data_IF_283134082708
#
_entry.id   IF_283134082708
#
_cell.length_a   1.000
_cell.length_b   1.000
_cell.length_c   1.000
_cell.angle_alpha   90.00
_cell.angle_beta   90.00
_cell.angle_gamma   90.00
#
_symmetry.space_group_name_H-M   'P 1'
#
loop_
_entity.id
_entity.type
_entity.pdbx_description
1 polymer ?
#
# COMPACT_ATOMS: atom_id res chain seq x y z
N UNK A 1 -14.89 29.06 6.74
CA UNK A 1 -15.16 27.56 6.72
C UNK A 1 -15.15 26.99 5.55
N UNK A 2 -14.24 26.30 4.79
CA UNK A 2 -14.08 25.93 3.24
C UNK A 2 -14.30 24.50 3.23
N UNK A 3 -15.59 24.49 2.37
CA UNK A 3 -15.89 22.71 2.15
C UNK A 3 -14.51 21.71 2.46
N UNK A 4 -14.58 21.14 3.27
CA UNK A 4 -13.80 20.04 2.87
C UNK A 4 -14.03 19.04 1.47
N UNK A 5 -13.46 19.17 0.66
CA UNK A 5 -13.54 18.55 -0.80
C UNK A 5 -13.32 16.87 -0.84
N UNK A 6 -15.18 16.30 0.16
CA UNK A 6 -14.86 14.87 -0.25
C UNK A 6 -14.26 14.53 -1.85
N UNK A 7 -13.39 13.40 -1.46
CA UNK A 7 -12.99 12.87 -3.32
C UNK A 7 -13.31 10.91 -2.68
N UNK A 8 -13.40 10.58 -4.13
CA UNK A 8 -14.49 9.38 -4.21
C UNK A 8 -13.22 8.24 -5.13
N UNK A 9 -12.70 7.31 -4.98
CA UNK A 9 -12.88 6.33 -5.98
C UNK A 9 -13.58 5.16 -5.77
N UNK A 10 -13.39 4.56 -7.04
CA UNK A 10 -13.96 3.08 -7.12
C UNK A 10 -12.94 1.94 -7.58
N UNK A 11 -13.39 1.22 -6.89
CA UNK A 11 -12.20 -0.13 -7.40
C UNK A 11 -12.95 -1.35 -7.93
N UNK A 12 -12.62 -1.66 -8.82
CA UNK A 12 -13.10 -3.13 -9.52
C UNK A 12 -12.36 -3.88 -8.96
N UNK A 13 -13.06 -4.93 -8.31
CA UNK A 13 -13.13 -6.29 -7.58
C UNK A 13 -13.59 -7.59 -8.26
N UNK A 14 -12.87 -8.50 -8.11
CA UNK A 14 -12.96 -10.29 -8.59
C UNK A 14 -12.07 -10.94 -7.88
N UNK A 15 -13.00 -12.17 -7.76
CA UNK A 15 -12.14 -13.25 -7.29
C UNK A 15 -10.84 -13.54 -8.29
N UNK A 16 -9.59 -13.56 -7.56
CA UNK A 16 -8.19 -14.04 -8.05
C UNK A 16 -8.12 -12.67 -8.75
N UNK A 17 -8.11 -11.40 -7.91
CA UNK A 17 -7.41 -10.02 -8.27
C UNK A 17 -6.49 -10.06 -7.61
N UNK A 18 -5.02 -9.31 -8.19
CA UNK A 18 -3.67 -9.35 -7.48
C UNK A 18 -4.43 -8.36 -6.65
N UNK A 19 -3.46 -9.70 -5.41
CA UNK A 19 -3.91 -9.07 -3.84
C UNK A 19 -3.46 -7.93 -3.49
N UNK A 20 -1.78 -7.26 -4.26
CA UNK A 20 -1.91 -5.79 -3.77
C UNK A 20 -2.18 -4.43 -4.72
N UNK A 21 -2.62 -4.80 -6.05
CA UNK A 21 -2.89 -4.35 -6.63
C UNK A 21 -4.50 -3.39 -6.31
N UNK A 22 -5.39 -4.57 -5.24
CA UNK A 22 -6.00 -3.54 -4.55
C UNK A 22 -6.37 -2.88 -3.38
N UNK A 23 -5.00 -3.97 -2.30
CA UNK A 23 -4.95 -3.93 -0.95
C UNK A 23 -4.50 -2.33 -0.64
N UNK A 24 -3.00 -1.89 -1.63
CA UNK A 24 -2.12 -0.89 -1.69
C UNK A 24 -3.31 0.04 -1.97
N UNK A 25 -3.73 0.63 -3.12
CA UNK A 25 -4.80 1.69 -3.37
C UNK A 25 -5.55 1.76 -2.67
N UNK A 26 -6.44 1.24 -2.23
CA UNK A 26 -7.49 0.73 -1.04
C UNK A 26 -7.33 1.66 -0.12
N UNK A 27 -5.93 1.16 0.54
CA UNK A 27 -6.09 1.74 2.29
C UNK A 27 -5.34 3.07 1.56
N UNK A 28 -4.07 3.35 0.77
CA UNK A 28 -3.35 4.48 0.70
C UNK A 28 -4.96 5.46 0.35
N UNK A 29 -5.56 5.18 -0.25
CA UNK A 29 -6.48 6.36 -0.40
C UNK A 29 -7.48 6.74 0.58
N UNK A 30 -7.69 5.56 1.15
CA UNK A 30 -8.47 5.72 2.98
C UNK A 30 -7.45 6.86 3.81
N UNK A 31 -6.25 6.42 3.62
CA UNK A 31 -5.24 7.25 4.37
C UNK A 31 -5.38 9.00 4.32
N UNK A 32 -5.54 9.45 3.19
CA UNK A 32 -5.71 10.85 2.48
C UNK A 32 -6.86 10.90 2.49
N UNK A 33 -7.92 10.38 3.23
CA UNK A 33 -9.15 10.87 3.32
C UNK A 33 -10.17 10.94 1.96
N UNK A 34 -9.53 10.08 0.69
CA UNK A 34 -10.79 9.61 -0.13
C UNK A 34 -11.72 8.43 0.13
N UNK A 35 -13.25 8.74 0.12
CA UNK A 35 -13.88 7.36 -0.03
C UNK A 35 -13.59 6.50 -0.73
N UNK A 36 -13.59 5.35 -0.84
CA UNK A 36 -12.58 3.87 -1.38
C UNK A 36 -14.15 2.86 -0.78
N UNK A 37 -15.11 2.74 -2.37
CA UNK A 37 -16.13 1.73 -2.60
C UNK A 37 -15.44 0.72 -3.74
N UNK A 38 -15.81 -0.53 -3.52
CA UNK A 38 -15.54 -1.63 -4.56
C UNK A 38 -16.70 -2.32 -4.97
N UNK A 39 -17.00 -2.95 -6.03
CA UNK A 39 -17.66 -3.23 -6.77
C UNK A 39 -16.98 -4.89 -7.40
N UNK A 40 -18.22 -5.82 -7.41
CA UNK A 40 -17.85 -6.66 -8.10
C UNK A 40 -19.16 -6.98 -8.81
N UNK A 41 -19.34 -7.74 -10.22
CA UNK A 41 -20.11 -8.10 -10.72
C UNK A 41 -20.77 -9.67 -10.54
N UNK A 42 -19.60 -10.38 -9.65
CA UNK A 42 -20.14 -11.67 -8.72
C UNK A 42 -20.74 -12.06 -7.40
N UNK A 43 -20.94 -10.64 -6.81
CA UNK A 43 -20.99 -10.61 -5.73
C UNK A 43 -22.50 -9.49 -5.42
N UNK A 44 -23.18 -9.95 -4.27
CA UNK A 44 -24.30 -9.28 -4.03
C UNK A 44 -24.34 -7.76 -3.10
N UNK A 45 -25.22 -6.53 -3.27
CA UNK A 45 -25.15 -5.24 -2.25
C UNK A 45 -24.98 -5.92 -0.66
N UNK A 46 -24.13 -5.55 0.00
CA UNK A 46 -23.86 -6.35 1.34
C UNK A 46 -22.91 -7.13 1.75
N UNK A 47 -22.24 -7.70 0.62
CA UNK A 47 -21.32 -8.59 0.54
C UNK A 47 -20.03 -8.15 0.55
N UNK A 48 -19.00 -9.19 0.90
CA UNK A 48 -17.43 -8.38 1.04
C UNK A 48 -17.23 -8.44 -0.48
N UNK A 49 -16.52 -7.77 -0.77
CA UNK A 49 -16.25 -7.74 -2.40
C UNK A 49 -14.47 -8.14 -2.11
N UNK A 50 -13.76 -7.48 -0.81
CA UNK A 50 -12.40 -7.67 -0.33
C UNK A 50 -12.80 -7.39 0.99
N UNK A 51 -12.14 -6.38 1.41
CA UNK A 51 -12.42 -5.61 2.91
C UNK A 51 -13.73 -4.49 2.82
N UNK A 52 -14.21 -3.92 1.81
CA UNK A 52 -15.26 -3.29 1.53
C UNK A 52 -16.18 -3.93 1.13
N UNK A 53 -17.62 -3.11 1.68
CA UNK A 53 -18.88 -3.89 1.34
C UNK A 53 -19.03 -3.42 -0.15
N UNK A 54 -19.47 -4.57 -1.21
CA UNK A 54 -19.86 -4.58 -2.27
C UNK A 54 -21.38 -3.00 -2.45
N UNK A 55 -20.79 -1.98 -2.84
CA UNK A 55 -21.73 -1.16 -3.09
C UNK A 55 -22.56 -1.76 -4.68
N UNK A 56 -24.11 -1.56 -4.62
CA UNK A 56 -24.72 -2.33 -5.85
C UNK A 56 -24.05 -1.41 -6.86
N UNK A 57 -24.19 -2.22 -8.37
CA UNK A 57 -23.52 -1.89 -9.77
C UNK A 57 -24.36 -0.73 -10.23
N UNK A 58 -25.94 -0.22 -9.61
CA UNK A 58 -26.18 0.86 -9.76
C UNK A 58 -25.76 2.35 -9.55
N UNK A 59 -24.50 1.97 -9.15
CA UNK A 59 -24.33 3.80 -8.88
C UNK A 59 -24.60 5.27 -10.30
N UNK A 60 -23.88 6.48 -9.93
CA UNK A 60 -23.99 7.03 -10.70
C UNK A 60 -22.43 7.28 -11.08
N UNK A 61 -21.68 7.23 -12.23
CA UNK A 61 -20.19 7.85 -12.07
C UNK A 61 -20.22 9.21 -12.14
N UNK A 62 -21.16 10.09 -11.76
CA UNK A 62 -20.83 11.21 -11.14
C UNK A 62 -20.76 11.21 -9.73
N UNK A 63 -20.79 10.31 -9.11
CA UNK A 63 -20.42 10.40 -7.47
C UNK A 63 -18.85 9.67 -7.16
N UNK A 64 -18.23 9.36 -8.11
CA UNK A 64 -16.51 9.16 -8.26
C UNK A 64 -15.56 9.76 -8.55
N UNK A 65 -14.41 10.52 -8.30
CA UNK A 65 -13.22 11.34 -8.34
C UNK A 65 -12.83 10.08 -9.54
N UNK A 66 -11.94 9.16 -9.47
CA UNK A 66 -11.50 8.20 -9.95
C UNK A 66 -11.68 6.53 -10.20
N UNK A 67 -11.61 6.06 -11.23
CA UNK A 67 -11.68 4.55 -10.85
C UNK A 67 -10.12 3.57 -11.10
N UNK A 68 -9.93 2.89 -10.26
CA UNK A 68 -9.12 1.67 -10.03
C UNK A 68 -9.17 0.17 -10.99
N UNK A 69 -8.58 0.16 -11.51
CA UNK A 69 -8.70 -1.50 -12.31
C UNK A 69 -7.80 -2.28 -12.19
N UNK A 70 -7.76 -3.59 -11.05
CA UNK A 70 -6.54 -3.94 -10.45
C UNK A 70 -6.44 -4.96 -11.52
N UNK A 71 -5.01 -5.60 -11.71
CA UNK A 71 -4.70 -6.39 -12.34
C UNK A 71 -5.09 -7.97 -11.70
N UNK A 72 -4.61 -9.45 -12.07
CA UNK A 72 -4.98 -10.78 -11.96
C UNK A 72 -6.05 -11.37 -12.54
N UNK A 73 -6.45 -12.34 -12.19
CA UNK A 73 -7.14 -13.51 -13.54
C UNK A 73 -8.36 -12.90 -13.79
N UNK A 74 -9.23 -12.32 -12.88
CA UNK A 74 -10.38 -12.08 -12.96
C UNK A 74 -10.72 -10.81 -13.99
N UNK A 75 -9.79 -10.30 -15.37
CA UNK A 75 -10.12 -9.45 -15.89
C UNK A 75 -10.16 -10.87 -16.78
N UNK A 76 -9.93 -11.27 -16.90
CA UNK A 76 -10.26 -12.29 -18.03
C UNK A 76 -11.82 -12.91 -18.24
N UNK A 77 -12.74 -12.88 -17.09
CA UNK A 77 -13.80 -12.68 -17.01
C UNK A 77 -14.71 -11.39 -17.59
N UNK A 78 -14.24 -10.40 -16.88
CA UNK A 78 -14.70 -8.98 -16.58
C UNK A 78 -14.41 -8.25 -18.06
N UNK A 79 -13.74 -8.74 -18.87
CA UNK A 79 -13.77 -8.04 -20.18
C UNK A 79 -14.25 -8.74 -21.20
N UNK A 80 -15.23 -9.52 -20.69
CA UNK A 80 -16.60 -9.82 -21.14
C UNK A 80 -17.70 -9.33 -20.79
N UNK A 81 -18.18 -8.98 -19.53
CA UNK A 81 -18.95 -8.47 -18.82
C UNK A 81 -19.50 -6.95 -19.20
N UNK A 82 -20.88 -6.65 -19.44
CA UNK A 82 -20.94 -5.31 -20.13
C UNK A 82 -21.49 -4.64 -19.30
N UNK A 83 -21.71 -4.89 -17.84
CA UNK A 83 -21.46 -3.75 -16.94
C UNK A 83 -20.70 -3.60 -16.66
N UNK A 84 -19.73 -4.38 -16.55
CA UNK A 84 -18.05 -3.73 -16.07
C UNK A 84 -17.83 -2.92 -17.34
N UNK A 85 -17.52 -3.22 -18.61
CA UNK A 85 -17.25 -2.42 -19.47
C UNK A 85 -18.47 -0.93 -19.78
N UNK A 86 -19.48 -1.37 -19.25
CA UNK A 86 -20.25 -0.24 -19.18
C UNK A 86 -19.35 0.83 -18.18
N UNK A 87 -18.97 0.77 -17.33
CA UNK A 87 -18.77 1.71 -16.09
C UNK A 87 -17.55 1.51 -16.47
N UNK A 88 -16.65 1.33 -17.30
CA UNK A 88 -14.94 1.82 -17.59
C UNK A 88 -15.25 2.94 -19.00
N UNK A 89 -16.26 2.46 -19.70
CA UNK A 89 -16.56 3.51 -20.93
C UNK A 89 -17.33 4.83 -20.26
N UNK A 90 -18.03 4.57 -19.44
CA UNK A 90 -18.83 5.51 -18.31
C UNK A 90 -17.51 6.67 -17.55
N UNK A 91 -16.42 6.21 -17.17
CA UNK A 91 -15.66 6.62 -17.12
C UNK A 91 -14.33 7.48 -17.67
N UNK A 92 -14.65 6.73 -18.24
CA UNK A 92 -13.74 7.13 -19.96
C UNK A 92 -14.06 8.50 -20.73
N UNK A 93 -15.96 8.57 -21.12
CA UNK A 93 -16.28 9.65 -21.34
C UNK A 93 -16.56 10.96 -20.52
N UNK A 94 -16.09 10.75 -19.05
CA UNK A 94 -16.34 11.36 -18.12
C UNK A 94 -15.13 12.11 -18.15
N UNK A 95 -14.03 11.59 -18.70
CA UNK A 95 -12.67 12.19 -18.47
C UNK A 95 -12.05 11.91 -17.05
N UNK A 96 -12.38 11.00 -16.24
CA UNK A 96 -11.89 11.02 -15.38
C UNK A 96 -11.02 9.64 -15.13
N UNK A 97 -9.92 10.30 -13.74
CA UNK A 97 -8.78 9.19 -13.97
C UNK A 97 -8.98 7.58 -13.84
N UNK A 98 -8.40 6.74 -14.86
CA UNK A 98 -8.20 5.31 -14.62
C UNK A 98 -6.76 4.49 -14.97
N UNK A 99 -7.06 4.04 -13.45
CA UNK A 99 -6.10 3.28 -13.26
C UNK A 99 -6.04 2.08 -13.53
N UNK A 100 -4.85 1.84 -14.65
CA UNK A 100 -4.82 0.14 -14.67
C UNK A 100 -3.46 -0.36 -14.80
N UNK A 101 -3.55 -1.75 -13.80
CA UNK A 101 -2.08 -2.26 -13.55
C UNK A 101 -2.40 -3.63 -14.03
N UNK A 102 -0.68 -4.56 -14.80
CA UNK A 102 -1.31 -5.68 -14.93
C UNK A 102 -2.13 -6.05 -15.94
N UNK A 103 -3.21 -6.95 -15.97
CA UNK A 103 -4.00 -7.41 -16.40
C UNK A 103 -4.82 -6.45 -17.05
N UNK A 104 -5.43 -5.23 -16.06
CA UNK A 104 -6.54 -4.84 -16.33
C UNK A 104 -6.64 -4.24 -17.82
N UNK A 105 -5.61 -3.61 -18.33
CA UNK A 105 -6.03 -3.35 -19.75
C UNK A 105 -6.71 -4.02 -20.98
N UNK A 106 -6.85 -5.71 -20.37
CA UNK A 106 -8.03 -6.67 -21.54
C UNK A 106 -8.91 -5.64 -21.01
N UNK A 107 -9.78 -5.40 -20.19
CA UNK A 107 -11.00 -4.84 -19.95
C UNK A 107 -10.93 -3.68 -20.83
N UNK A 108 -9.80 -2.77 -21.03
CA UNK A 108 -9.96 -1.75 -21.78
C UNK A 108 -9.94 -2.02 -23.11
N UNK A 109 -9.08 -3.12 -23.58
CA UNK A 109 -9.03 -3.48 -24.89
C UNK A 109 -10.60 -3.87 -25.50
N UNK A 110 -11.36 -4.60 -24.49
CA UNK A 110 -12.92 -5.10 -24.44
C UNK A 110 -13.75 -3.62 -24.65
N UNK A 111 -13.33 -2.64 -23.63
CA UNK A 111 -13.79 -1.55 -23.81
C UNK A 111 -14.18 -0.74 -25.43
N UNK A 112 -12.79 -0.86 -25.89
CA UNK A 112 -12.43 0.09 -26.81
C UNK A 112 -12.16 0.91 -27.09
N UNK A 113 -11.31 1.22 -25.45
CA UNK A 113 -10.88 2.16 -25.27
C UNK A 113 -9.50 2.54 -25.42
N UNK A 114 -8.79 1.41 -25.62
CA UNK A 114 -7.31 1.82 -26.46
C UNK A 114 -6.79 2.38 -27.60
N UNK A 115 -7.98 2.39 -28.58
CA UNK A 115 -7.35 3.08 -29.73
C UNK A 115 -7.34 4.62 -29.83
N UNK A 116 -5.43 4.44 -30.34
CA UNK A 116 -4.22 5.54 -30.26
C UNK A 116 -3.91 6.10 -29.10
N UNK A 117 -4.47 5.58 -27.82
CA UNK A 117 -3.75 5.34 -26.39
C UNK A 117 -2.39 5.05 -26.37
N UNK A 118 -1.51 5.63 -25.82
CA UNK A 118 -0.36 4.81 -24.98
C UNK A 118 -0.51 4.29 -24.32
N UNK A 119 -0.14 2.65 -23.70
CA UNK A 119 -0.47 2.42 -22.48
C UNK A 119 0.45 1.14 -22.39
N UNK A 120 1.23 0.64 -20.95
CA UNK A 120 1.78 -0.56 -20.35
C UNK A 120 0.97 -1.14 -19.67
N UNK A 121 1.81 -2.40 -19.66
CA UNK A 121 0.86 -3.18 -18.77
C UNK A 121 1.51 -4.44 -18.36
N UNK A 122 1.46 -5.82 -17.60
CA UNK A 122 2.11 -6.64 -17.76
C UNK A 122 2.59 -7.43 -19.02
N UNK A 123 3.63 -7.85 -19.39
CA UNK A 123 4.02 -7.81 -20.82
C UNK A 123 3.23 -9.14 -21.62
N UNK A 124 2.44 -9.77 -21.27
CA UNK A 124 1.20 -10.81 -22.01
C UNK A 124 0.43 -9.90 -22.76
N UNK A 125 -0.08 -8.64 -22.60
CA UNK A 125 -0.76 -7.93 -22.66
C UNK A 125 -0.31 -7.21 -23.92
N UNK A 126 0.87 -7.35 -24.08
CA UNK A 126 1.28 -6.01 -24.95
C UNK A 126 0.63 -6.21 -26.38
N UNK A 127 0.47 -7.71 -27.49
CA UNK A 127 -0.22 -8.41 -27.89
C UNK A 127 -1.54 -7.66 -28.15
N UNK A 128 -2.45 -7.61 -26.99
CA UNK A 128 -3.82 -6.94 -26.96
C UNK A 128 -3.86 -5.95 -27.30
N UNK A 129 -3.13 -5.16 -26.39
CA UNK A 129 -3.02 -3.27 -26.44
C UNK A 129 -2.75 -3.11 -28.03
N UNK A 130 -1.68 -3.78 -28.56
CA UNK A 130 -1.28 -3.46 -30.08
C UNK A 130 -2.42 -3.73 -30.74
N UNK A 131 -3.44 -4.95 -30.79
CA UNK A 131 -4.43 -5.38 -31.68
C UNK A 131 -5.87 -4.52 -31.26
N UNK A 132 -5.62 -3.89 -30.26
CA UNK A 132 -6.88 -2.78 -29.97
C UNK A 132 -6.44 -1.65 -30.35
N UNK A 133 -5.03 -1.07 -31.16
CA UNK A 133 -4.91 -0.05 -31.71
C UNK A 133 -4.06 0.46 -30.48
N UNK A 134 -3.79 0.34 -29.75
CA UNK A 134 -2.95 1.01 -28.81
C UNK A 134 -1.51 0.60 -29.11
N UNK A 135 -0.50 2.18 -28.31
CA UNK A 135 0.45 2.19 -28.37
C UNK A 135 1.25 1.64 -27.47
N UNK A 136 1.90 0.41 -27.87
CA UNK A 136 3.01 -0.04 -26.85
C UNK A 136 3.79 0.74 -25.94
N UNK A 137 4.27 1.22 -24.53
CA UNK A 137 5.01 1.90 -23.67
C UNK A 137 5.73 1.07 -23.27
N UNK A 138 7.08 0.49 -23.77
CA UNK A 138 8.28 0.28 -22.99
C UNK A 138 8.64 0.88 -21.99
N UNK A 139 8.49 0.12 -20.48
CA UNK A 139 9.24 1.27 -19.40
C UNK A 139 10.55 1.02 -19.73
N UNK A 140 11.78 2.29 -19.87
CA UNK A 140 12.84 2.78 -20.00
C UNK A 140 13.42 2.14 -18.65
N UNK A 141 14.78 1.32 -18.52
CA UNK A 141 15.61 1.19 -17.34
C UNK A 141 15.24 0.33 -16.80
N UNK A 142 14.54 -1.03 -17.42
CA UNK A 142 14.76 -2.22 -16.67
C UNK A 142 15.92 -2.80 -16.86
N UNK A 143 16.05 -3.38 -15.45
CA UNK A 143 17.48 -4.19 -15.31
C UNK A 143 17.20 -5.50 -14.46
N UNK A 144 16.25 -5.53 -13.72
CA UNK A 144 15.91 -6.21 -12.70
C UNK A 144 14.35 -6.27 -13.00
N UNK A 145 13.80 -7.36 -12.46
CA UNK A 145 12.24 -7.93 -11.94
C UNK A 145 11.22 -6.79 -11.16
N UNK A 146 12.32 -6.12 -10.51
CA UNK A 146 11.40 -5.02 -9.65
C UNK A 146 11.70 -3.40 -9.75
N UNK A 147 12.48 -3.22 -10.92
CA UNK A 147 12.96 -1.87 -11.64
C UNK A 147 11.62 -1.61 -12.48
N UNK A 148 10.75 -2.22 -12.29
CA UNK A 148 9.28 -2.01 -12.93
C UNK A 148 7.88 -1.18 -12.18
N UNK A 149 9.03 0.27 -11.98
CA UNK A 149 8.15 0.98 -11.00
C UNK A 149 7.69 2.77 -11.55
N UNK A 150 7.32 2.26 -12.76
CA UNK A 150 7.23 3.46 -13.28
C UNK A 150 5.79 3.18 -13.56
N UNK A 151 4.75 4.94 -13.98
CA UNK A 151 3.62 5.03 -14.46
C UNK A 151 3.39 5.59 -15.62
N UNK A 152 2.90 5.49 -16.63
CA UNK A 152 2.32 6.46 -17.74
C UNK A 152 1.33 6.79 -17.55
N UNK A 153 0.85 7.97 -17.94
CA UNK A 153 -0.08 8.94 -17.97
C UNK A 153 -0.11 9.31 -19.44
N UNK A 154 -1.66 8.83 -19.92
CA UNK A 154 -2.09 9.45 -21.42
C UNK A 154 -3.15 9.79 -21.48
N UNK A 155 -3.74 10.58 -21.33
CA UNK A 155 -5.07 11.84 -20.99
C UNK A 155 -5.23 11.41 -19.65
N UNK A 156 -6.23 10.95 -19.49
CA UNK A 156 -7.38 10.32 -18.48
C UNK A 156 -6.83 8.94 -17.87
N UNK A 157 -5.74 8.03 -18.52
CA UNK A 157 -5.57 6.49 -18.67
C UNK A 157 -4.30 6.24 -17.84
N UNK A 158 -4.07 5.93 -16.83
CA UNK A 158 -2.69 5.94 -15.99
C UNK A 158 -2.88 4.32 -15.70
N UNK A 159 -1.46 3.97 -16.49
CA UNK A 159 -1.15 2.44 -16.45
C UNK A 159 0.67 2.37 -15.95
N UNK A 160 0.38 0.90 -15.67
CA UNK A 160 1.84 0.10 -15.33
C UNK A 160 1.84 -1.17 -15.46
N UNK A 161 3.41 -1.61 -14.93
CA UNK A 161 3.16 -2.90 -15.66
C UNK A 161 2.65 -4.13 -14.30
N UNK A 162 2.57 -3.16 -13.21
CA UNK A 162 2.35 -4.39 -12.14
C UNK A 162 2.56 -2.88 -10.80
N UNK A 163 2.52 -4.48 -9.32
CA UNK A 163 2.08 -3.30 -8.28
C UNK A 163 3.30 -3.15 -7.73
N UNK A 164 4.93 -2.98 -7.92
CA UNK A 164 6.29 -2.74 -8.06
C UNK A 164 6.01 -0.78 -8.08
N UNK A 165 5.00 -0.55 -8.97
CA UNK A 165 4.81 1.03 -9.26
C UNK A 165 3.67 1.66 -9.06
N UNK A 166 3.22 0.95 -7.35
CA UNK A 166 2.21 1.78 -6.57
C UNK A 166 2.49 2.80 -6.36
N UNK A 167 3.71 3.28 -5.91
CA UNK A 167 4.59 4.50 -5.24
C UNK A 167 3.53 5.76 -6.28
N UNK A 168 4.31 5.30 -7.95
CA UNK A 168 3.90 6.48 -9.19
C UNK A 168 2.43 6.22 -9.37
N UNK A 169 1.86 5.45 -9.49
CA UNK A 169 0.48 5.14 -9.70
C UNK A 169 -0.32 6.16 -8.46
N UNK A 170 0.10 5.99 -7.68
CA UNK A 170 -0.87 6.85 -6.26
C UNK A 170 -0.36 8.41 -6.51
N UNK A 171 0.60 8.38 -6.59
CA UNK A 171 1.11 9.84 -6.65
C UNK A 171 0.64 10.58 -7.89
N UNK A 172 0.55 10.03 -9.66
CA UNK A 172 -0.24 10.59 -10.48
C UNK A 172 -1.51 10.11 -10.26
N UNK A 173 -2.14 9.58 -9.61
CA UNK A 173 -3.30 9.60 -9.16
C UNK A 173 -3.83 10.37 -8.49
N UNK A 174 -2.84 11.22 -7.24
CA UNK A 174 -3.45 11.99 -6.43
C UNK A 174 -3.60 13.33 -6.84
N UNK A 175 -2.35 13.38 -8.32
CA UNK A 175 -1.97 14.43 -8.93
C UNK A 175 -3.94 14.66 -9.52
N UNK A 176 -3.63 13.53 -10.73
CA UNK A 176 -4.98 13.51 -11.47
C UNK A 176 -6.31 13.49 -10.50
N UNK A 177 -6.24 13.93 -9.37
CA UNK A 177 -7.74 13.89 -8.78
C UNK A 177 -7.85 15.10 -8.20
N UNK A 178 -6.74 16.06 -8.51
CA UNK A 178 -6.34 17.55 -8.09
C UNK A 178 -6.00 17.73 -7.05
N UNK A 179 -5.20 16.79 -6.58
CA UNK A 179 -4.26 17.02 -5.11
C UNK A 179 -2.55 17.73 -5.35
N UNK A 180 -2.49 18.38 -4.33
CA UNK A 180 -1.24 18.58 -4.17
C UNK A 180 -0.77 18.14 -2.90
N UNK A 181 0.65 17.39 -3.15
CA UNK A 181 1.22 17.15 -1.84
C UNK A 181 2.15 18.27 -1.31
N UNK A 182 1.79 18.20 -0.16
CA UNK A 182 2.70 19.56 1.02
C UNK A 182 3.99 18.81 1.21
N UNK A 183 5.05 19.16 1.75
CA UNK A 183 6.24 18.53 2.73
C UNK A 183 6.99 19.80 3.52
N UNK A 184 7.21 19.35 4.60
CA UNK A 184 8.27 20.85 5.19
C UNK A 184 9.35 20.96 4.66
N UNK A 185 9.61 19.52 4.65
CA UNK A 185 11.02 18.94 4.14
C UNK A 185 11.15 17.53 3.76
N UNK A 186 12.02 17.47 3.02
CA UNK A 186 12.83 15.90 2.54
C UNK A 186 12.94 14.78 3.50
N UNK A 187 12.57 13.92 3.22
CA UNK A 187 11.98 13.17 4.83
C UNK A 187 12.59 11.78 3.86
N UNK A 188 13.51 10.79 4.99
CA UNK A 188 13.94 10.01 4.39
C UNK A 188 13.28 8.55 5.67
N UNK A 189 12.96 7.17 5.10
CA UNK A 189 12.60 6.66 5.98
C UNK A 189 12.96 5.06 6.30
N UNK A 190 13.24 4.68 6.77
CA UNK A 190 13.67 3.47 7.32
C UNK A 190 12.67 2.24 7.85
N UNK A 191 12.59 0.71 6.84
CA UNK A 191 12.15 -0.46 7.20
C UNK A 191 13.11 -1.13 7.38
N UNK A 192 12.50 -1.39 8.97
CA UNK A 192 13.35 -2.39 9.41
C UNK A 192 12.28 -3.93 9.17
N UNK A 193 13.07 -4.99 8.65
CA UNK A 193 12.40 -6.19 7.77
C UNK A 193 13.22 -7.45 7.89
N UNK A 194 12.70 -8.86 7.92
CA UNK A 194 13.17 -9.66 7.69
C UNK A 194 12.10 -10.99 7.02
N UNK A 195 12.80 -12.11 7.31
CA UNK A 195 12.11 -12.86 6.36
C UNK A 195 10.68 -13.12 6.95
N UNK A 196 9.39 -13.60 6.47
CA UNK A 196 7.96 -13.49 6.73
C UNK A 196 8.10 -12.45 7.26
N UNK A 197 7.99 -11.39 7.70
CA UNK A 197 7.22 -10.08 7.40
C UNK A 197 5.89 -9.77 6.95
N UNK A 198 4.82 -9.28 7.48
CA UNK A 198 3.70 -9.31 7.06
C UNK A 198 3.94 -8.63 5.74
N UNK A 199 3.04 -9.58 4.69
CA UNK A 199 3.14 -9.10 3.38
C UNK A 199 2.44 -7.39 3.13
N UNK A 200 1.09 -6.85 3.62
CA UNK A 200 0.71 -6.03 3.34
C UNK A 200 0.88 -5.11 4.61
N UNK A 201 1.71 -5.36 6.04
CA UNK A 201 2.17 -4.11 6.85
C UNK A 201 3.43 -3.93 6.40
N UNK A 202 4.50 -4.42 5.48
CA UNK A 202 5.57 -3.50 5.01
C UNK A 202 5.06 -3.18 3.48
N UNK A 203 4.07 -3.54 2.62
CA UNK A 203 4.19 -3.07 1.38
C UNK A 203 3.43 -2.13 0.74
N UNK A 204 2.33 -1.52 1.80
CA UNK A 204 1.22 -0.87 2.01
C UNK A 204 1.55 0.52 2.54
N UNK A 205 2.60 0.70 4.13
CA UNK A 205 2.46 1.96 4.09
C UNK A 205 4.18 2.07 3.30
N UNK A 206 4.78 0.95 3.26
CA UNK A 206 6.25 1.35 2.38
C UNK A 206 5.74 2.17 0.79
N UNK A 207 4.51 1.58 0.12
CA UNK A 207 4.38 2.27 -1.12
C UNK A 207 3.76 3.80 -0.52
N UNK A 208 2.74 3.91 0.46
CA UNK A 208 2.39 5.15 0.84
C UNK A 208 3.60 6.17 0.85
N UNK A 209 4.43 5.62 1.39
CA UNK A 209 5.53 7.26 1.93
C UNK A 209 6.01 7.48 0.57
N UNK A 210 6.75 6.86 -0.37
CA UNK A 210 7.03 6.69 -1.45
C UNK A 210 6.22 7.39 -2.60
N UNK A 211 5.13 6.99 -2.34
CA UNK A 211 4.19 8.33 -3.22
C UNK A 211 4.09 9.59 -2.68
N UNK A 212 4.17 10.06 -1.80
CA UNK A 212 4.61 11.28 -0.74
C UNK A 212 6.06 11.29 -1.24
N UNK A 213 6.76 11.45 -1.94
CA UNK A 213 7.96 11.52 -2.42
C UNK A 213 8.91 11.45 -0.99
N UNK A 214 8.27 10.55 -0.36
CA UNK A 214 9.60 10.31 1.03
C UNK A 214 10.71 9.19 0.08
N UNK A 215 12.10 9.35 0.54
CA UNK A 215 13.33 8.38 0.54
C UNK A 215 12.97 7.35 1.65
N UNK A 216 12.59 6.37 0.57
CA UNK A 216 12.14 4.69 1.93
C UNK A 216 13.01 3.64 1.67
N UNK A 217 13.77 3.49 2.27
CA UNK A 217 14.53 1.88 2.47
C UNK A 217 14.08 0.70 3.26
N UNK A 218 14.48 -0.34 2.90
CA UNK A 218 14.34 -1.48 3.46
C UNK A 218 15.54 -2.02 3.73
N UNK A 219 16.10 -2.54 4.78
CA UNK A 219 17.07 -3.63 5.31
C UNK A 219 16.86 -4.63 6.42
N UNK A 220 17.72 -5.45 6.58
CA UNK A 220 17.81 -6.60 7.18
C UNK A 220 19.10 -6.94 8.04
N UNK A 221 19.29 -6.84 8.64
CA UNK A 221 20.70 -7.47 9.11
C UNK A 221 21.46 -8.72 8.25
N UNK A 222 20.59 -9.65 7.53
CA UNK A 222 20.55 -10.99 7.05
C UNK A 222 20.98 -11.19 5.77
N UNK A 223 20.73 -9.66 4.50
CA UNK A 223 20.87 -9.88 3.38
C UNK A 223 21.42 -8.86 3.00
N UNK A 224 21.56 -8.21 2.09
CA UNK A 224 22.44 -7.05 1.10
C UNK A 224 21.25 -6.64 0.22
N UNK A 225 21.37 -5.27 -0.24
CA UNK A 225 20.82 -4.63 -1.28
C UNK A 225 20.14 -5.01 -2.67
N UNK A 226 18.94 -5.56 -2.98
CA UNK A 226 18.82 -6.56 -3.94
C UNK A 226 18.51 -7.49 -4.06
N UNK A 227 18.66 -8.33 -2.93
CA UNK A 227 18.40 -9.56 -2.26
C UNK A 227 16.66 -9.74 -2.03
N UNK A 228 16.05 -10.65 -1.53
CA UNK A 228 14.72 -10.23 -1.33
C UNK A 228 14.31 -11.51 0.10
N UNK A 229 13.42 -10.60 0.76
CA UNK A 229 12.79 -11.37 1.64
C UNK A 229 11.39 -12.24 1.45
N UNK A 230 11.20 -13.17 1.86
CA UNK A 230 9.59 -13.62 1.41
C UNK A 230 8.70 -13.12 2.84
N UNK A 231 7.76 -12.95 2.46
CA UNK A 231 6.52 -12.83 2.83
C UNK A 231 5.75 -13.18 3.75
N UNK A 232 5.00 -13.14 4.89
CA UNK A 232 3.62 -13.78 5.09
C UNK A 232 2.38 -13.10 5.13
N UNK A 233 1.18 -13.88 4.91
CA UNK A 233 -0.02 -13.60 4.62
C UNK A 233 -0.92 -13.87 5.74
N UNK A 234 -1.10 -13.02 6.87
CA UNK A 234 -1.72 -13.20 8.09
C UNK A 234 -3.64 -13.44 7.84
N UNK A 235 -4.25 -14.53 7.92
CA UNK A 235 -5.74 -13.83 7.62
C UNK A 235 -6.42 -15.15 8.56
N UNK A 236 -7.83 -14.23 9.18
CA UNK A 236 -8.54 -14.98 9.83
C UNK A 236 -9.54 -15.82 8.97
N UNK A 237 -9.21 -16.68 9.40
CA UNK A 237 -10.35 -17.94 8.29
C UNK A 237 -10.80 -19.38 9.72
N UNK A 238 -10.92 -18.48 10.56
CA UNK A 238 -12.30 -19.25 11.42
C UNK A 238 -11.54 -19.91 12.75
N UNK A 239 -10.35 -19.63 12.80
CA UNK A 239 -9.73 -20.66 13.79
C UNK A 239 -9.33 -19.74 14.84
N UNK A 240 -8.91 -20.33 16.12
CA UNK A 240 -8.58 -19.28 17.24
C UNK A 240 -7.07 -18.44 16.97
N UNK A 241 -6.09 -18.70 15.99
CA UNK A 241 -5.66 -18.03 15.32
C UNK A 241 -5.16 -17.65 14.24
N UNK A 242 -4.85 -16.87 13.37
CA UNK A 242 -4.39 -16.59 11.57
C UNK A 242 -3.60 -17.40 11.20
N UNK A 243 -4.49 -17.77 10.19
CA UNK A 243 -3.74 -19.00 9.08
C UNK A 243 -2.10 -17.77 8.41
N UNK A 244 -1.08 -19.10 8.34
CA UNK A 244 0.21 -18.52 7.31
C UNK A 244 -0.10 -18.64 6.15
N UNK A 245 0.05 -18.27 5.09
CA UNK A 245 0.48 -18.29 3.84
C UNK A 245 1.88 -17.71 3.51
N UNK A 246 2.46 -18.06 2.60
CA UNK A 246 3.33 -17.60 1.76
C UNK A 246 2.71 -16.14 0.65
N UNK A 247 3.53 -15.24 1.04
CA UNK A 247 3.33 -13.62 0.46
C UNK A 247 4.11 -13.38 -0.71
N UNK A 248 4.40 -12.39 -1.60
CA UNK A 248 5.12 -11.55 -1.91
C UNK A 248 6.69 -11.98 -1.27
N UNK A 249 7.70 -11.61 -2.55
CA UNK A 249 8.85 -11.43 -2.16
C UNK A 249 9.21 -9.61 -2.46
N UNK A 250 9.58 -9.15 -1.37
CA UNK A 250 10.20 -8.07 -1.21
C UNK A 250 11.48 -7.89 -1.20
N UNK A 251 11.96 -6.35 -1.67
CA UNK A 251 13.54 -6.26 -2.12
C UNK A 251 14.15 -5.52 -0.89
N UNK A 252 15.31 -6.00 -0.78
CA UNK A 252 16.72 -5.03 0.21
C UNK A 252 16.52 -4.07 -0.64
N UNK A 253 16.45 -2.63 -0.21
CA UNK A 253 16.97 -1.19 -1.18
C UNK A 253 18.19 -0.86 -0.76
N UNK A 254 18.59 -1.11 0.69
CA UNK A 254 19.81 -0.80 1.28
C UNK A 254 20.51 -1.62 1.49
N UNK A 255 21.91 -1.70 2.07
CA UNK A 255 22.53 -2.81 3.09
C UNK A 255 22.72 -2.48 4.27
N UNK A 256 22.43 -3.50 4.81
CA UNK A 256 22.42 -2.82 6.71
C UNK A 256 23.63 -2.63 7.27
N UNK A 257 24.77 -2.77 6.33
CA UNK A 257 26.40 -1.94 6.91
C UNK A 257 25.93 -0.51 6.56
N UNK A 258 25.35 0.12 5.13
CA UNK A 258 25.24 1.31 5.60
C UNK A 258 24.25 2.31 6.04
N UNK A 259 23.68 1.75 6.77
CA UNK A 259 22.28 2.32 7.93
C UNK A 259 23.49 2.99 8.93
N UNK A 260 22.48 4.45 9.18
CA UNK A 260 22.97 5.09 9.73
C UNK A 260 21.51 5.96 10.37
N UNK A 261 21.12 6.19 11.59
CA UNK A 261 20.39 6.60 12.00
C UNK A 261 19.70 8.56 12.01
N UNK A 262 21.67 8.63 11.30
CA UNK A 262 21.45 10.09 11.22
C UNK A 262 20.62 10.49 10.11
N UNK A 263 20.61 9.63 9.03
CA UNK A 263 20.04 9.63 7.42
C UNK A 263 18.37 9.38 7.47
N UNK A 264 18.26 8.80 8.44
CA UNK A 264 16.60 8.62 8.63
C UNK A 264 16.03 9.57 9.33
N UNK A 265 14.42 9.79 9.42
CA UNK A 265 13.83 11.02 9.94
C UNK A 265 12.65 9.84 10.82
N UNK A 266 12.31 8.59 10.14
CA UNK A 266 11.52 7.43 10.90
C UNK A 266 12.57 6.11 10.77
N UNK A 267 11.78 5.53 11.70
CA UNK A 267 11.80 3.97 11.35
C UNK A 267 11.05 3.44 11.75
N UNK A 268 10.35 2.49 10.75
CA UNK A 268 9.27 1.87 10.28
C UNK A 268 9.96 -0.31 11.01
N UNK A 269 9.09 -0.10 12.10
CA UNK A 269 9.00 -1.96 12.15
C UNK A 269 7.75 -2.68 11.52
N UNK A 270 7.66 -3.27 10.39
CA UNK A 270 6.07 -3.69 10.01
C UNK A 270 6.05 -5.44 11.45
N UNK A 271 4.77 -6.00 11.05
CA UNK A 271 4.65 -7.12 12.09
C UNK A 271 5.20 -8.10 11.24
N UNK A 272 3.76 -9.38 11.39
CA UNK A 272 4.77 -10.56 10.86
C UNK A 272 5.74 -11.79 11.74
N UNK A 273 6.05 -12.10 11.05
CA UNK A 273 7.48 -13.25 11.92
C UNK A 273 8.12 -12.68 12.13
N UNK A 274 8.87 -11.82 11.11
CA UNK A 274 10.16 -10.99 11.07
C UNK A 274 10.69 -10.31 12.50
N UNK A 275 9.85 -9.73 13.27
CA UNK A 275 10.16 -9.29 14.58
C UNK A 275 10.65 -10.58 15.30
N UNK A 276 10.32 -11.71 15.24
CA UNK A 276 10.47 -12.53 16.04
C UNK A 276 12.18 -12.54 15.71
N UNK A 277 12.78 -12.71 14.49
CA UNK A 277 14.18 -13.41 14.11
C UNK A 277 14.91 -11.90 14.55
N UNK A 278 14.60 -10.62 13.82
CA UNK A 278 14.64 -9.13 14.47
C UNK A 278 15.47 -9.04 15.91
N UNK A 279 14.50 -9.47 16.84
CA UNK A 279 15.02 -9.54 18.56
C UNK A 279 16.06 -10.50 18.43
N UNK A 280 16.37 -11.59 18.09
CA UNK A 280 17.61 -12.22 18.27
C UNK A 280 18.80 -11.54 17.65
N UNK A 281 18.99 -10.44 17.36
CA UNK A 281 20.00 -9.23 16.82
C UNK A 281 20.17 -8.67 17.18
N UNK A 282 21.34 -8.58 18.30
CA UNK A 282 21.84 -7.40 19.28
C UNK A 282 21.41 -6.02 18.26
N UNK A 283 22.16 -6.16 17.18
CA UNK A 283 22.16 -4.60 16.33
C UNK A 283 21.08 -4.08 16.49
N UNK A 284 19.89 -5.16 15.34
CA UNK A 284 19.16 -4.63 15.30
C UNK A 284 17.70 -4.02 16.30
N UNK A 285 17.92 -4.75 17.69
CA UNK A 285 17.73 -4.15 19.05
C UNK A 285 18.51 -2.94 19.01
N UNK A 286 19.61 -2.55 19.16
CA UNK A 286 20.34 -1.49 19.40
C UNK A 286 19.98 0.02 17.99
N UNK A 287 19.77 -0.78 17.02
CA UNK A 287 19.39 -0.03 15.58
C UNK A 287 17.83 1.27 16.18
N UNK A 288 17.29 0.14 16.75
CA UNK A 288 15.75 0.54 18.03
C UNK A 288 16.35 1.54 18.69
N UNK A 289 16.82 1.38 19.56
CA UNK A 289 17.12 2.12 20.67
C UNK A 289 17.92 3.85 20.13
N UNK A 290 18.73 3.58 19.32
CA UNK A 290 19.21 4.59 18.83
C UNK A 290 18.41 5.56 18.15
N UNK A 291 17.66 5.10 17.73
CA UNK A 291 16.22 6.29 16.73
C UNK A 291 15.06 6.89 17.84
N UNK A 292 15.30 6.33 19.30
CA UNK A 292 14.54 6.23 19.92
C UNK A 292 15.46 7.66 20.83
N UNK A 293 16.82 7.61 21.06
CA UNK A 293 17.64 8.31 22.07
C UNK A 293 17.94 9.66 20.99
N UNK A 294 17.55 8.99 19.67
CA UNK A 294 17.81 10.52 18.57
C UNK A 294 16.66 11.29 18.60
N UNK A 295 15.43 10.86 19.02
CA UNK A 295 13.98 11.02 19.51
C UNK A 295 13.40 11.62 17.78
N UNK A 296 13.93 10.61 17.13
CA UNK A 296 13.33 10.21 15.17
C UNK A 296 11.84 9.59 15.69
N UNK A 297 11.21 9.63 14.92
CA UNK A 297 9.70 9.20 14.75
C UNK A 297 9.93 7.58 14.95
N UNK A 298 9.33 6.42 15.56
CA UNK A 298 9.44 5.17 15.81
C UNK A 298 8.04 4.83 15.55
N UNK A 299 7.72 3.82 14.58
CA UNK A 299 6.49 3.25 14.20
C UNK A 299 6.59 1.90 14.20
N UNK A 300 6.06 1.12 14.71
CA UNK A 300 5.58 -0.49 14.78
C UNK A 300 4.12 -1.03 14.58
N UNK A 301 3.68 -2.01 13.34
CA UNK A 301 2.67 -2.67 13.21
C UNK A 301 2.95 -4.22 13.82
N UNK A 302 1.57 -4.58 14.18
CA UNK A 302 0.97 -5.97 14.27
C UNK A 302 2.28 -6.62 15.41
N UNK A 303 2.94 -7.40 15.01
CA UNK A 303 4.35 -8.03 15.73
C UNK A 303 5.46 -7.12 15.73
N UNK A 304 5.44 -6.03 15.21
CA UNK A 304 6.89 -5.23 15.24
C UNK A 304 6.92 -4.72 17.22
N UNK A 305 5.72 -4.59 17.37
CA UNK A 305 6.23 -4.30 19.03
C UNK A 305 6.74 -5.40 19.85
N UNK A 306 7.39 -6.56 19.07
CA UNK A 306 8.12 -7.58 19.33
C UNK A 306 9.71 -6.85 19.86
N UNK A 307 10.23 -6.28 18.50
CA UNK A 307 11.47 -5.64 18.85
C UNK A 307 11.04 -4.35 18.98
N UNK A 308 10.37 -3.64 19.34
CA UNK A 308 9.98 -2.16 20.26
C UNK A 308 9.91 -2.72 21.90
N UNK A 309 9.58 -3.80 22.14
CA UNK A 309 9.63 -3.91 23.11
C UNK A 309 11.47 -4.41 23.70
N UNK A 310 11.83 -5.18 23.17
CA UNK A 310 13.19 -5.57 23.12
C UNK A 310 13.97 -4.43 23.31
N UNK A 311 14.01 -3.64 22.71
CA UNK A 311 14.37 -1.96 22.69
C UNK A 311 13.98 -1.15 24.03
N UNK A 312 12.83 -1.57 24.33
CA UNK A 312 12.76 -0.80 26.03
C UNK A 312 11.91 0.05 25.32
N UNK A 313 11.44 0.87 24.02
CA UNK A 313 11.12 1.75 23.89
C UNK A 313 9.55 2.10 23.86
N UNK A 314 9.34 0.78 24.48
CA UNK A 314 7.34 0.72 24.76
C UNK A 314 6.91 1.23 26.32
N UNK A 315 8.81 1.35 27.46
CA UNK A 315 7.88 1.63 28.79
C UNK A 315 7.50 3.35 29.48
N UNK A 316 6.57 2.68 29.24
CA UNK A 316 5.83 4.40 30.17
C UNK A 316 5.04 4.89 29.04
N UNK A 317 4.89 4.27 27.62
CA UNK A 317 4.43 4.63 26.70
C UNK A 317 2.83 3.65 25.83
N UNK A 318 1.82 4.39 25.87
CA UNK A 318 0.65 4.12 25.22
C UNK A 318 0.72 3.60 24.45
N UNK A 319 0.25 2.12 23.73
CA UNK A 319 0.45 1.34 22.60
C UNK A 319 -1.12 0.94 22.14
N UNK A 320 -0.77 0.53 20.80
CA UNK A 320 -2.55 0.16 20.51
C UNK A 320 -1.88 -1.61 19.93
N UNK A 321 -2.49 -2.80 20.21
CA UNK A 321 -1.75 -4.10 19.98
C UNK A 321 -3.04 -4.52 19.95
N UNK A 322 -2.80 -5.76 18.76
CA UNK A 322 -4.10 -6.92 18.94
C UNK A 322 -3.74 -7.44 19.71
N UNK A 323 -4.52 -9.00 20.23
CA UNK A 323 -4.57 -9.58 21.39
C UNK A 323 -3.36 -10.61 21.60
N UNK A 324 -2.41 -11.23 20.77
CA UNK A 324 -1.59 -12.02 20.98
C UNK A 324 -0.46 -11.07 21.28
N UNK A 325 -0.23 -9.43 20.87
CA UNK A 325 0.74 -9.04 21.20
C UNK A 325 0.57 -8.21 23.00
N UNK A 326 -0.57 -8.44 23.53
CA UNK A 326 -1.30 -7.69 25.11
C UNK A 326 0.04 -7.88 25.74
N UNK A 327 0.62 -9.35 26.18
CA UNK A 327 1.65 -10.20 26.98
C UNK A 327 2.74 -9.15 26.36
N UNK A 328 3.32 -8.88 25.53
CA UNK A 328 4.23 -8.45 25.49
C UNK A 328 4.62 -6.91 25.21
N UNK A 329 3.59 -6.09 25.28
CA UNK A 329 3.82 -4.87 25.66
C UNK A 329 3.45 -4.44 27.11
N UNK A 330 3.26 -5.20 27.93
CA UNK A 330 2.90 -5.66 29.10
C UNK A 330 4.72 -5.76 29.78
N UNK A 331 5.18 -6.88 29.49
CA UNK A 331 6.51 -7.03 29.84
C UNK A 331 7.32 -5.76 29.61
N UNK A 332 7.30 -4.98 27.73
CA UNK A 332 7.74 -4.04 27.42
C UNK A 332 7.67 -2.45 28.55
N UNK A 333 6.87 -2.98 29.62
CA UNK A 333 6.33 -1.58 30.06
C UNK A 333 5.13 -0.36 29.47
N UNK A 334 4.48 -1.34 28.62
CA UNK A 334 3.89 0.00 27.93
C UNK A 334 2.61 -0.59 28.52
N UNK A 335 1.56 0.63 28.00
CA UNK A 335 0.41 0.49 28.74
C UNK A 335 -0.72 0.61 27.69
N UNK A 336 -1.89 -0.35 27.57
CA UNK A 336 -2.27 -0.69 26.58
C UNK A 336 -3.59 0.01 26.36
N UNK A 337 -3.80 0.37 25.19
CA UNK A 337 -4.80 1.67 24.79
C UNK A 337 -6.02 0.86 23.87
N UNK A 338 -6.68 -0.08 24.31
CA UNK A 338 -7.34 -1.57 23.52
C UNK A 338 -8.58 -0.67 22.78
N UNK A 339 -8.99 0.14 22.70
CA UNK A 339 -10.39 0.80 22.00
C UNK A 339 -9.79 1.58 20.83
N UNK A 340 -8.27 1.83 20.32
CA UNK A 340 -7.92 1.95 18.85
C UNK A 340 -7.02 0.70 18.24
N UNK A 341 -7.79 1.05 16.78
CA UNK A 341 -6.70 0.06 16.22
C UNK A 341 -5.23 0.32 15.74
N UNK A 342 -5.15 1.89 16.24
CA UNK A 342 -3.76 2.90 15.99
C UNK A 342 -3.47 3.55 17.38
N UNK A 343 -2.06 3.77 17.97
CA UNK A 343 -2.43 4.75 19.47
C UNK A 343 -0.85 5.32 18.91
N UNK A 344 -0.57 6.43 19.11
CA UNK A 344 0.13 7.56 18.87
C UNK A 344 0.50 7.87 20.36
N UNK A 345 1.93 8.07 21.12
CA UNK A 345 2.58 8.72 22.09
C UNK A 345 3.73 9.28 21.83
N UNK A 346 3.14 10.87 21.23
CA UNK A 346 4.38 11.45 20.51
C UNK A 346 5.09 11.18 19.38
N UNK A 347 6.35 10.44 19.29
CA UNK A 347 6.79 10.00 18.37
C UNK A 347 7.20 8.46 18.18
N UNK A 348 6.06 7.44 18.74
CA UNK A 348 6.09 6.74 18.95
C UNK A 348 4.97 6.15 18.28
N UNK A 349 4.57 5.68 17.27
CA UNK A 349 3.56 5.02 16.58
C UNK A 349 3.10 3.78 16.73
N UNK A 350 2.24 3.08 17.72
CA UNK A 350 1.73 1.67 17.01
C UNK A 350 0.41 1.37 17.04
N UNK A 351 -0.23 0.53 15.57
CA UNK A 351 -1.10 0.00 15.20
C UNK A 351 -1.33 -1.86 15.61
N UNK A 352 -2.49 -2.11 15.55
CA UNK A 352 -2.89 -3.60 16.11
C UNK A 352 -2.62 -4.34 14.84
N UNK A 353 -2.51 -4.40 13.61
CA UNK A 353 -1.91 -5.16 12.35
C UNK A 353 -2.27 -4.17 10.98
N UNK A 354 -2.66 -5.10 10.03
CA UNK A 354 -2.75 -4.97 8.61
C UNK A 354 -4.61 -3.68 8.40
N UNK A 355 -5.53 -4.23 9.45
CA UNK A 355 -6.24 -3.41 8.99
C UNK A 355 -6.13 -1.81 9.50
N UNK A 356 -5.73 -1.64 10.46
CA UNK A 356 -5.09 -0.32 10.84
C UNK A 356 -4.43 0.55 9.96
N UNK A 357 -4.19 0.13 8.63
CA UNK A 357 -2.92 1.14 8.19
C UNK A 357 -3.35 1.96 8.00
N UNK A 358 -4.55 2.50 7.02
CA UNK A 358 -5.17 3.85 7.00
C UNK A 358 -4.77 5.14 7.96
N UNK A 359 -5.10 4.37 9.02
CA UNK A 359 -4.81 5.53 10.33
C UNK A 359 -3.31 6.16 10.34
N UNK A 360 -2.72 4.55 10.51
CA UNK A 360 -1.62 4.92 10.59
C UNK A 360 -0.85 5.41 10.09
N UNK A 361 -0.58 5.36 8.60
CA UNK A 361 0.00 5.68 7.28
C UNK A 361 -0.28 7.68 7.57
N UNK A 362 -1.95 7.91 7.87
CA UNK A 362 -2.46 8.97 7.82
C UNK A 362 -1.41 9.99 9.06
N UNK A 363 -0.97 9.71 10.32
CA UNK A 363 -0.63 10.02 11.07
C UNK A 363 0.67 10.05 11.28
N UNK A 364 1.38 8.95 10.46
CA UNK A 364 2.73 9.33 10.63
C UNK A 364 3.41 9.79 9.52
N UNK A 365 2.54 10.26 8.01
CA UNK A 365 2.61 11.16 7.49
C UNK A 365 2.70 12.72 8.14
N UNK A 366 1.89 12.87 9.33
CA UNK A 366 1.20 14.15 9.88
C UNK A 366 2.72 14.18 10.56
N UNK A 367 3.21 13.62 11.24
CA UNK A 367 4.68 13.48 12.36
C UNK A 367 5.95 14.08 11.23
N UNK A 368 5.53 13.24 9.96
CA UNK A 368 7.08 13.52 9.06
C UNK A 368 6.61 14.94 8.29
N UNK A 369 5.72 15.65 8.90
CA UNK A 369 5.36 16.78 8.02
C UNK A 369 4.99 16.98 7.01
N UNK A 370 4.25 15.92 6.58
CA UNK A 370 3.44 15.47 4.84
C UNK A 370 2.38 15.77 5.08
N UNK A 371 1.25 16.24 3.84
CA UNK A 371 0.26 16.34 4.01
C UNK A 371 -0.36 16.32 2.30
N UNK A 372 -1.40 16.16 2.47
CA UNK A 372 -2.07 15.90 0.83
C UNK A 372 -3.38 17.14 1.19
N UNK A 373 -3.82 18.00 0.30
CA UNK A 373 -4.93 18.48 0.14
C UNK A 373 -5.45 18.49 -1.24
N UNK A 374 -6.73 18.53 -1.80
CA UNK A 374 -7.16 18.16 -3.05
C UNK A 374 -8.38 20.42 -3.28
N UNK A 375 -8.17 20.38 -4.14
CA UNK A 375 -8.19 21.37 -4.69
C UNK A 375 -9.76 21.31 -5.36
#
# INVERSE_FOLDING_TARGET
MGSVVEKSALIICGDYMEDFEVMVPFQVLQAFGVRVDCVSPTKLPGQKCFTAIHVSLGFEVGCYDALVIPGGRFTELFSVDDRVLSIVKAFAEAGKPIVTTCHSQLILAAAGLLKGKKCTAFASMKPVIELAGGIWWEQPGITSPFDITACLKDGNILSSIGWPAHAEILKTLFESMGARIHTTKANSVLFLCGDYVEDYEFNVPFRALQALGCKVDAVTPSKKKGETCVTAIHDDEGAQAFSEKRGHNLVITANWSDVSVYDYDCLVVPGGRSPELLVMNDKAVTLVKEFAEKNRVIAGVGQGQWLLAAAGVLKGKRCACGDGMKVMVKIGGGELEESKGFVSDGKLVTAVGWPALPSFISHLSKLLGLSLSFE
#
